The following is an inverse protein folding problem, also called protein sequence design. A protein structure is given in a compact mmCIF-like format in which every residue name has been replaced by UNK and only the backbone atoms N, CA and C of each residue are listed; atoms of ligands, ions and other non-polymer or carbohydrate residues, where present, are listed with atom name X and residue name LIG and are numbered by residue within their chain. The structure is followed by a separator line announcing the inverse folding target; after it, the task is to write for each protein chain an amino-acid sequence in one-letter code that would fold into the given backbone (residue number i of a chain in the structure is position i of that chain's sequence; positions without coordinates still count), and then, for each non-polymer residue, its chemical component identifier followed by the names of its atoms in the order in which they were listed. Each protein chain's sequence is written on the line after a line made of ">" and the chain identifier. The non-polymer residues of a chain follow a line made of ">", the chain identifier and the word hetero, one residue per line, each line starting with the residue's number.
data_IF_253422631471
#
_entry.id   IF_253422631471
#
_cell.length_a   1.000
_cell.length_b   1.000
_cell.length_c   1.000
_cell.angle_alpha   90.00
_cell.angle_beta   90.00
_cell.angle_gamma   90.00
#
_symmetry.space_group_name_H-M   'P 1'
#
loop_
_entity.id
_entity.type
_entity.pdbx_description
1 polymer ?
#
# COMPACT_ATOMS: atom_id res chain seq x y z
N UNK A 1 44.84 56.08 91.58
CA UNK A 1 43.78 56.04 90.87
C UNK A 1 44.06 55.54 89.43
N UNK A 2 43.07 54.09 89.53
CA UNK A 2 43.48 53.01 87.97
C UNK A 2 42.56 53.45 87.02
N UNK A 3 43.25 53.12 86.17
CA UNK A 3 42.43 53.37 84.94
C UNK A 3 41.56 52.12 84.57
N UNK A 4 40.58 51.98 84.15
CA UNK A 4 39.12 51.39 83.52
C UNK A 4 39.13 51.19 82.00
N UNK A 5 39.60 49.57 81.54
CA UNK A 5 39.84 49.42 80.64
C UNK A 5 38.56 49.10 79.68
N UNK A 6 38.46 50.11 78.77
CA UNK A 6 36.83 50.36 77.76
C UNK A 6 36.71 49.20 76.75
N UNK A 7 36.93 47.98 76.72
CA UNK A 7 36.21 47.04 76.25
C UNK A 7 35.95 46.26 76.64
N UNK A 8 34.27 45.57 76.65
CA UNK A 8 33.83 44.90 77.45
C UNK A 8 34.00 43.56 77.51
N UNK A 9 33.49 42.62 77.98
CA UNK A 9 33.85 40.94 77.87
C UNK A 9 34.33 40.66 76.60
N UNK A 10 35.45 40.18 76.22
CA UNK A 10 35.70 39.25 74.75
C UNK A 10 34.28 38.03 74.96
N UNK A 11 33.83 38.07 73.71
CA UNK A 11 33.45 37.27 73.17
C UNK A 11 33.98 35.47 73.30
N UNK A 12 33.43 34.57 74.07
CA UNK A 12 33.80 33.36 74.32
C UNK A 12 33.57 32.52 72.76
N UNK A 13 34.87 32.45 72.23
CA UNK A 13 35.24 31.77 71.06
C UNK A 13 35.21 29.93 70.94
N UNK A 14 34.99 29.59 72.10
CA UNK A 14 34.85 28.56 72.34
C UNK A 14 33.55 27.45 72.31
N UNK A 15 32.39 28.61 72.57
CA UNK A 15 31.06 28.62 72.98
C UNK A 15 30.32 28.24 71.63
N UNK A 16 31.28 29.09 70.59
CA UNK A 16 31.02 29.56 69.13
C UNK A 16 31.15 28.01 68.34
N UNK A 17 32.35 27.25 68.88
CA UNK A 17 32.84 26.57 68.47
C UNK A 17 32.64 25.40 68.63
N UNK A 18 31.88 25.48 70.02
CA UNK A 18 30.80 23.76 70.47
C UNK A 18 29.75 24.35 69.96
N UNK A 19 29.20 25.53 69.41
CA UNK A 19 28.27 25.15 68.74
C UNK A 19 27.89 25.20 67.37
N UNK A 20 28.81 25.62 66.66
CA UNK A 20 29.18 25.19 65.00
C UNK A 20 29.28 23.34 64.98
N UNK A 21 30.24 23.10 65.83
CA UNK A 21 30.02 21.26 65.89
C UNK A 21 28.74 20.90 66.29
N UNK A 22 27.73 21.22 66.96
CA UNK A 22 26.52 20.22 66.98
C UNK A 22 26.03 20.51 65.88
N UNK A 23 26.12 21.57 65.16
CA UNK A 23 25.47 21.47 63.09
C UNK A 23 25.59 20.45 62.07
N UNK A 24 27.15 19.62 62.71
CA UNK A 24 27.78 18.74 62.27
C UNK A 24 26.85 16.89 62.09
N UNK A 25 26.02 17.05 62.64
CA UNK A 25 24.81 16.02 62.26
C UNK A 25 23.50 16.37 61.66
N UNK A 26 23.84 17.16 60.10
CA UNK A 26 22.64 17.22 59.33
C UNK A 26 22.71 15.78 58.41
N UNK A 27 21.21 15.12 58.50
CA UNK A 27 21.14 14.35 57.81
C UNK A 27 20.57 14.76 56.35
N UNK A 28 21.17 16.25 55.57
CA UNK A 28 21.13 16.98 54.60
C UNK A 28 21.68 15.90 53.56
N UNK A 29 22.70 15.37 54.08
CA UNK A 29 23.88 14.93 53.04
C UNK A 29 23.15 13.81 52.48
N UNK A 30 22.28 12.79 53.46
CA UNK A 30 21.64 11.89 52.77
C UNK A 30 20.95 11.92 51.60
N UNK A 31 19.75 12.84 51.82
CA UNK A 31 18.85 12.95 51.05
C UNK A 31 19.72 13.92 49.58
N UNK A 32 20.80 14.50 49.41
CA UNK A 32 21.19 15.16 48.66
C UNK A 32 21.71 13.59 47.49
N UNK A 33 22.73 12.78 48.27
CA UNK A 33 22.46 11.96 47.32
C UNK A 33 22.21 11.03 46.40
N UNK A 34 20.83 10.76 47.22
CA UNK A 34 19.59 10.07 46.85
C UNK A 34 19.30 10.74 45.83
N UNK A 35 19.09 12.28 45.95
CA UNK A 35 18.66 13.26 44.62
C UNK A 35 19.40 13.23 43.44
N UNK A 36 20.79 12.93 43.57
CA UNK A 36 21.82 12.84 42.32
C UNK A 36 21.51 11.63 42.05
N UNK A 37 21.60 10.32 42.62
CA UNK A 37 20.95 9.07 41.91
C UNK A 37 19.70 9.24 41.34
N UNK A 38 19.51 9.92 41.71
CA UNK A 38 17.35 9.87 40.70
C UNK A 38 17.89 10.80 39.68
N UNK A 39 18.71 11.64 39.91
CA UNK A 39 18.89 12.60 38.62
C UNK A 39 19.40 11.91 37.71
N UNK A 40 20.56 11.20 37.82
CA UNK A 40 21.31 10.20 37.15
C UNK A 40 20.08 8.72 36.30
N UNK A 41 19.52 8.84 37.27
CA UNK A 41 18.80 7.50 37.18
C UNK A 41 17.44 8.55 35.57
N UNK A 42 17.12 9.59 35.84
CA UNK A 42 16.32 10.40 34.98
C UNK A 42 16.93 10.43 33.81
N UNK A 43 18.10 10.63 33.81
CA UNK A 43 19.04 11.33 32.36
C UNK A 43 19.28 10.51 31.95
N UNK A 44 19.45 8.68 32.39
CA UNK A 44 19.89 7.71 31.76
C UNK A 44 18.10 7.77 30.68
N UNK A 45 17.24 7.72 31.55
CA UNK A 45 15.96 7.22 30.95
C UNK A 45 15.48 8.03 29.83
N UNK A 46 15.83 9.14 30.10
CA UNK A 46 15.85 10.00 29.06
C UNK A 46 16.61 10.08 27.64
N UNK A 47 17.99 9.46 27.83
CA UNK A 47 19.10 8.90 26.75
C UNK A 47 18.57 8.17 25.79
N UNK A 48 17.43 6.80 27.01
CA UNK A 48 17.08 5.62 26.11
C UNK A 48 15.69 6.07 25.27
N UNK A 49 14.93 7.00 25.77
CA UNK A 49 13.45 7.66 25.56
C UNK A 49 14.25 8.28 24.15
N UNK A 50 15.03 8.88 23.81
CA UNK A 50 15.80 10.03 23.13
C UNK A 50 15.97 8.67 21.69
N UNK A 51 17.04 7.57 22.47
CA UNK A 51 17.37 6.26 21.09
C UNK A 51 16.12 6.01 20.56
N UNK A 52 15.25 5.35 21.27
CA UNK A 52 13.94 4.99 21.10
C UNK A 52 13.32 5.75 20.44
N UNK A 53 12.57 7.16 20.60
CA UNK A 53 11.78 8.08 19.59
C UNK A 53 12.99 8.17 18.40
N UNK A 54 14.14 8.01 18.60
CA UNK A 54 15.04 8.19 16.84
C UNK A 54 14.60 7.11 16.09
N UNK A 55 14.88 5.68 16.33
CA UNK A 55 14.57 4.31 15.91
C UNK A 55 13.36 4.10 15.52
N UNK A 56 11.79 4.95 16.07
CA UNK A 56 10.33 4.74 16.03
C UNK A 56 10.08 5.69 15.13
N UNK A 57 10.93 7.19 15.05
CA UNK A 57 10.59 8.20 13.92
C UNK A 57 11.63 7.57 12.08
N UNK A 58 12.88 6.91 12.52
CA UNK A 58 13.28 5.93 11.33
C UNK A 58 12.24 4.87 10.92
N UNK A 59 12.11 4.25 11.84
CA UNK A 59 10.73 3.19 11.47
C UNK A 59 9.43 3.60 10.68
N UNK A 60 9.43 4.61 11.36
CA UNK A 60 8.05 5.49 10.34
C UNK A 60 8.49 6.17 9.18
N UNK A 61 9.50 6.68 9.24
CA UNK A 61 9.57 7.47 7.41
C UNK A 61 9.84 5.80 6.34
N UNK A 62 10.85 4.48 6.85
CA UNK A 62 10.47 3.90 5.90
C UNK A 62 9.11 3.34 5.65
N UNK A 63 8.22 3.35 6.58
CA UNK A 63 7.01 2.74 6.19
C UNK A 63 6.07 3.71 5.35
N UNK A 64 6.14 5.14 5.48
CA UNK A 64 5.85 6.29 4.61
C UNK A 64 6.01 5.95 3.27
N UNK A 65 7.25 5.75 3.40
CA UNK A 65 8.11 5.51 1.98
C UNK A 65 7.26 4.69 0.96
N UNK A 66 7.27 2.90 2.13
CA UNK A 66 6.95 2.18 1.44
C UNK A 66 5.33 2.30 0.93
N UNK A 67 4.53 2.89 1.49
CA UNK A 67 3.53 3.33 1.30
C UNK A 67 3.36 4.46 0.08
N UNK A 68 4.07 5.24 -0.09
CA UNK A 68 4.10 6.11 -0.78
C UNK A 68 4.11 5.40 -2.42
N UNK A 69 5.19 4.59 -2.67
CA UNK A 69 5.74 3.67 -3.45
C UNK A 69 4.29 2.59 -4.02
N UNK A 70 3.71 2.03 -2.88
CA UNK A 70 2.76 1.34 -3.33
C UNK A 70 1.43 1.93 -3.87
N UNK A 71 1.16 3.06 -3.24
CA UNK A 71 -0.26 4.13 -3.87
C UNK A 71 0.48 4.41 -5.25
N UNK A 72 2.06 5.35 -5.46
CA UNK A 72 2.07 4.70 -6.41
C UNK A 72 2.08 3.83 -7.81
N UNK A 73 2.40 2.71 -7.14
CA UNK A 73 1.76 1.60 -7.81
C UNK A 73 0.54 1.18 -8.29
N UNK A 74 -0.46 1.02 -7.25
CA UNK A 74 -1.75 0.96 -7.89
C UNK A 74 -1.99 2.41 -8.57
N UNK A 75 -2.08 3.39 -8.57
CA UNK A 75 -2.46 4.49 -9.34
C UNK A 75 -2.08 4.29 -11.05
N UNK A 76 -0.85 3.64 -11.06
CA UNK A 76 -0.69 3.35 -12.09
C UNK A 76 -1.32 2.21 -13.15
N UNK A 77 -1.63 1.04 -12.07
CA UNK A 77 -2.67 -0.18 -12.23
C UNK A 77 -3.88 0.42 -12.61
N UNK A 78 -4.19 1.04 -11.93
CA UNK A 78 -5.83 1.86 -12.05
C UNK A 78 -5.98 2.62 -13.27
N UNK A 79 -4.62 3.49 -13.74
CA UNK A 79 -4.93 3.54 -15.08
C UNK A 79 -4.36 3.45 -16.50
N UNK A 80 -3.91 1.94 -16.31
CA UNK A 80 -3.54 1.01 -17.16
C UNK A 80 -4.98 -0.01 -17.55
N UNK A 81 -5.57 -0.12 -16.25
CA UNK A 81 -6.96 -1.14 -16.26
C UNK A 81 -8.26 -0.08 -16.95
N UNK A 82 -7.76 1.48 -16.74
CA UNK A 82 -9.69 1.93 -17.39
C UNK A 82 -8.96 2.17 -18.98
N UNK A 83 -7.46 2.47 -19.24
CA UNK A 83 -7.31 2.22 -20.41
C UNK A 83 -7.98 1.44 -21.49
N UNK A 84 -7.17 -0.23 -20.67
CA UNK A 84 -7.84 -1.14 -21.65
C UNK A 84 -9.19 -1.44 -21.65
N UNK A 85 -9.87 -1.09 -20.37
CA UNK A 85 -11.34 -1.16 -20.60
C UNK A 85 -12.22 -0.28 -21.27
N UNK A 86 -11.71 1.10 -21.55
CA UNK A 86 -12.07 1.71 -22.64
C UNK A 86 -12.18 1.72 -23.81
N UNK A 87 -10.36 1.27 -24.56
CA UNK A 87 -9.98 0.63 -25.35
C UNK A 87 -11.03 -1.05 -25.77
N UNK A 88 -11.34 -1.63 -24.93
CA UNK A 88 -12.10 -2.51 -25.23
C UNK A 88 -13.85 -2.49 -25.21
N UNK A 89 -13.87 -1.45 -24.85
CA UNK A 89 -15.14 -1.31 -24.65
C UNK A 89 -15.47 -0.76 -26.48
N UNK A 90 -14.77 0.52 -26.46
CA UNK A 90 -14.60 0.73 -27.71
C UNK A 90 -14.50 -0.24 -28.69
N UNK A 91 -13.87 -1.24 -28.87
CA UNK A 91 -13.72 -2.43 -29.68
C UNK A 91 -15.03 -3.01 -29.83
N UNK A 92 -15.69 -3.07 -28.50
CA UNK A 92 -17.04 -4.03 -28.57
C UNK A 92 -18.29 -3.53 -28.97
N UNK A 93 -18.09 -2.28 -29.11
CA UNK A 93 -19.36 -1.40 -29.58
C UNK A 93 -19.16 -1.40 -31.32
N UNK A 94 -17.64 -1.21 -31.67
CA UNK A 94 -17.18 -1.36 -32.90
C UNK A 94 -17.72 -2.85 -33.75
N UNK A 95 -17.37 -3.96 -32.81
CA UNK A 95 -17.49 -5.31 -33.14
C UNK A 95 -19.19 -5.31 -33.43
N UNK A 96 -19.80 -4.72 -32.27
CA UNK A 96 -21.46 -4.95 -32.25
C UNK A 96 -22.17 -4.04 -33.46
N UNK A 97 -21.47 -3.37 -34.15
CA UNK A 97 -21.79 -2.80 -35.61
C UNK A 97 -21.55 -3.46 -36.89
N UNK A 98 -20.79 -4.61 -37.04
CA UNK A 98 -20.45 -5.62 -37.51
C UNK A 98 -21.47 -5.17 -38.59
N UNK A 99 -22.57 -5.47 -39.51
CA UNK A 99 -23.50 -5.91 -40.18
C UNK A 99 -22.66 -6.82 -41.21
N UNK A 100 -21.87 -6.82 -41.49
CA UNK A 100 -21.23 -7.74 -42.96
C UNK A 100 -20.03 -8.52 -42.45
N UNK A 101 -19.55 -9.43 -42.83
CA UNK A 101 -18.75 -10.55 -42.63
C UNK A 101 -17.13 -10.20 -42.96
N UNK A 102 -17.15 -8.53 -43.67
CA UNK A 102 -15.80 -8.15 -44.92
C UNK A 102 -15.16 -7.08 -43.85
N UNK A 103 -15.68 -6.60 -42.66
CA UNK A 103 -14.67 -5.51 -42.03
C UNK A 103 -14.19 -6.18 -41.03
N UNK A 104 -12.49 -5.68 -40.88
CA UNK A 104 -12.15 -6.05 -39.79
C UNK A 104 -12.67 -5.66 -38.61
N UNK A 105 -11.89 -6.92 -37.46
CA UNK A 105 -12.50 -6.62 -35.78
C UNK A 105 -11.67 -5.86 -35.69
N UNK A 106 -12.17 -5.09 -34.28
CA UNK A 106 -11.20 -4.57 -33.85
C UNK A 106 -10.34 -5.32 -32.59
N UNK A 107 -9.72 -5.06 -32.71
CA UNK A 107 -8.71 -5.86 -31.61
C UNK A 107 -8.56 -5.40 -30.35
N UNK A 108 -8.83 -6.45 -29.42
CA UNK A 108 -9.12 -6.05 -28.07
C UNK A 108 -6.99 -5.97 -27.32
N UNK A 109 -7.46 -5.61 -26.21
CA UNK A 109 -6.12 -5.66 -25.44
C UNK A 109 -6.45 -6.70 -24.28
N UNK A 110 -5.61 -7.13 -23.44
CA UNK A 110 -5.52 -8.16 -22.52
C UNK A 110 -5.97 -7.10 -21.27
N UNK A 111 -6.79 -7.55 -20.42
CA UNK A 111 -7.33 -7.06 -19.44
C UNK A 111 -6.18 -6.78 -18.24
N UNK A 112 -5.46 -7.63 -17.97
CA UNK A 112 -4.40 -7.77 -16.68
C UNK A 112 -3.17 -7.01 -17.44
N UNK A 113 -2.55 -7.33 -18.30
CA UNK A 113 -1.41 -6.88 -18.63
C UNK A 113 -1.30 -5.42 -19.58
N UNK A 114 -2.84 -5.01 -20.60
CA UNK A 114 -2.78 -4.05 -21.04
C UNK A 114 -2.32 -4.45 -22.54
N UNK A 115 -1.84 -5.29 -22.60
CA UNK A 115 -0.90 -5.85 -24.12
C UNK A 115 -1.99 -5.84 -25.12
N UNK A 116 -1.48 -6.34 -26.19
CA UNK A 116 -1.97 -6.55 -27.44
C UNK A 116 -2.52 -8.17 -26.98
N UNK A 117 -3.41 -9.07 -27.76
CA UNK A 117 -3.55 -10.19 -27.44
C UNK A 117 -3.15 -10.37 -28.74
N UNK A 118 -1.86 -11.40 -28.59
CA UNK A 118 -1.13 -12.17 -30.24
C UNK A 118 -2.36 -13.18 -30.86
N UNK A 119 -2.26 -12.79 -32.02
CA UNK A 119 -3.05 -12.95 -33.15
C UNK A 119 -4.90 -13.10 -32.74
N UNK A 120 -4.86 -12.32 -32.24
CA UNK A 120 -6.35 -11.86 -32.35
C UNK A 120 -7.30 -11.77 -33.59
N UNK A 121 -8.14 -12.67 -33.97
CA UNK A 121 -8.37 -12.88 -35.23
C UNK A 121 -8.98 -11.00 -36.05
N UNK A 122 -8.34 -11.32 -37.28
CA UNK A 122 -8.60 -9.72 -37.67
C UNK A 122 -10.19 -9.82 -38.45
N UNK A 123 -10.91 -10.91 -38.61
CA UNK A 123 -12.09 -11.17 -39.61
C UNK A 123 -13.13 -11.88 -38.65
N UNK A 124 -14.49 -12.03 -39.02
CA UNK A 124 -15.42 -12.79 -38.35
C UNK A 124 -14.78 -14.22 -38.56
N UNK A 125 -14.57 -14.38 -39.91
CA UNK A 125 -14.46 -15.90 -40.81
C UNK A 125 -13.12 -16.50 -40.28
N UNK A 126 -12.25 -15.21 -39.97
CA UNK A 126 -10.73 -16.33 -39.06
C UNK A 126 -11.20 -16.74 -37.83
N UNK A 127 -12.04 -15.77 -37.25
CA UNK A 127 -12.65 -16.19 -35.55
C UNK A 127 -13.18 -17.45 -35.55
N UNK A 128 -13.98 -17.67 -36.91
CA UNK A 128 -15.50 -18.93 -36.82
C UNK A 128 -14.47 -20.24 -37.13
N UNK A 129 -13.45 -19.86 -37.83
CA UNK A 129 -11.80 -20.53 -38.04
C UNK A 129 -11.24 -21.45 -37.01
N UNK A 130 -11.72 -20.91 -35.62
CA UNK A 130 -10.64 -21.19 -34.70
C UNK A 130 -10.96 -22.39 -34.13
N UNK A 131 -9.80 -23.26 -33.89
CA UNK A 131 -10.30 -24.52 -33.17
C UNK A 131 -9.97 -24.27 -31.67
N UNK A 132 -10.19 -25.35 -31.06
CA UNK A 132 -10.93 -25.20 -29.58
C UNK A 132 -9.86 -25.14 -28.67
N UNK A 133 -8.71 -25.17 -29.05
CA UNK A 133 -7.28 -24.52 -28.41
C UNK A 133 -6.94 -23.45 -28.25
N UNK A 134 -6.81 -22.84 -29.82
CA UNK A 134 -6.84 -21.05 -29.49
C UNK A 134 -8.27 -20.64 -29.04
N UNK A 135 -9.30 -20.68 -29.36
CA UNK A 135 -10.47 -20.24 -28.74
C UNK A 135 -10.07 -20.23 -27.13
N UNK A 136 -9.88 -21.19 -26.44
CA UNK A 136 -9.65 -21.16 -25.18
C UNK A 136 -8.10 -20.57 -24.93
N UNK A 137 -7.25 -19.96 -25.43
CA UNK A 137 -6.32 -19.35 -25.04
C UNK A 137 -6.69 -17.97 -25.50
N UNK A 138 -7.58 -17.50 -26.24
CA UNK A 138 -8.15 -16.01 -26.40
C UNK A 138 -8.96 -15.75 -25.26
N UNK A 139 -10.41 -16.67 -24.97
CA UNK A 139 -10.93 -16.54 -23.59
C UNK A 139 -9.80 -16.81 -22.43
N UNK A 140 -8.68 -16.86 -22.05
CA UNK A 140 -7.62 -16.70 -21.39
C UNK A 140 -7.07 -15.71 -21.02
N UNK A 141 -6.70 -15.14 -22.02
CA UNK A 141 -6.03 -13.88 -22.38
C UNK A 141 -7.24 -12.33 -22.19
N UNK A 142 -8.42 -12.57 -22.40
CA UNK A 142 -9.53 -11.85 -22.45
C UNK A 142 -10.03 -12.26 -20.82
N UNK A 143 -9.76 -12.63 -20.18
CA UNK A 143 -10.32 -13.23 -18.41
C UNK A 143 -11.66 -13.76 -18.55
N UNK A 144 -11.83 -14.75 -19.38
CA UNK A 144 -13.85 -14.68 -19.52
C UNK A 144 -13.17 -16.14 -18.57
N UNK A 145 -13.82 -16.22 -18.04
CA UNK A 145 -14.06 -17.51 -17.34
C UNK A 145 -15.20 -18.49 -17.83
N UNK A 146 -14.57 -19.89 -18.16
CA UNK A 146 -15.63 -21.19 -18.47
C UNK A 146 -14.72 -21.96 -18.07
N UNK A 147 -15.82 -23.00 -18.51
CA UNK A 147 -15.64 -24.75 -17.97
C UNK A 147 -15.05 -25.30 -18.19
N UNK A 148 -14.01 -26.26 -18.33
CA UNK A 148 -13.16 -26.94 -18.43
C UNK A 148 -13.30 -27.84 -19.49
N UNK A 149 -14.76 -28.49 -19.36
CA UNK A 149 -15.62 -29.41 -20.52
C UNK A 149 -16.34 -28.76 -21.72
N UNK A 150 -16.15 -27.26 -21.67
CA UNK A 150 -17.32 -26.78 -22.35
C UNK A 150 -16.67 -27.03 -23.90
N UNK A 151 -18.23 -27.32 -24.76
CA UNK A 151 -17.55 -27.70 -25.95
C UNK A 151 -17.39 -26.28 -26.93
N UNK A 152 -16.86 -26.51 -28.39
CA UNK A 152 -16.56 -25.35 -29.22
C UNK A 152 -17.41 -24.08 -29.23
N UNK A 153 -18.74 -24.40 -29.55
CA UNK A 153 -19.87 -23.91 -29.83
C UNK A 153 -20.17 -22.82 -28.64
N UNK A 154 -20.35 -23.79 -27.21
CA UNK A 154 -20.31 -22.59 -25.94
C UNK A 154 -19.16 -21.82 -25.48
N UNK A 155 -17.86 -22.05 -25.66
CA UNK A 155 -16.92 -21.06 -25.73
C UNK A 155 -16.72 -20.31 -27.18
N UNK A 156 -17.27 -20.30 -28.59
CA UNK A 156 -16.99 -19.43 -29.26
C UNK A 156 -18.61 -18.67 -29.51
N UNK A 157 -19.54 -18.98 -28.22
CA UNK A 157 -20.92 -18.71 -27.98
C UNK A 157 -20.54 -17.05 -27.22
N UNK A 158 -19.93 -17.73 -26.08
CA UNK A 158 -18.99 -16.71 -25.24
C UNK A 158 -18.00 -15.60 -25.79
N UNK A 159 -17.47 -15.83 -26.38
CA UNK A 159 -16.68 -15.05 -26.75
C UNK A 159 -16.83 -13.81 -27.83
N UNK A 160 -17.91 -14.26 -28.91
CA UNK A 160 -18.76 -13.39 -29.62
C UNK A 160 -19.55 -12.55 -28.74
N UNK A 161 -20.32 -12.92 -27.71
CA UNK A 161 -21.07 -12.27 -26.98
C UNK A 161 -19.76 -11.63 -26.04
N UNK A 162 -18.61 -12.11 -25.60
CA UNK A 162 -17.96 -10.59 -25.19
C UNK A 162 -17.40 -9.59 -25.80
N UNK A 163 -17.14 -9.74 -27.00
CA UNK A 163 -16.43 -8.76 -28.42
C UNK A 163 -17.49 -8.63 -28.86
N UNK A 164 -18.49 -8.58 -28.83
CA UNK A 164 -19.59 -7.72 -29.21
C UNK A 164 -20.23 -8.30 -30.59
N UNK A 165 -20.10 -9.42 -30.85
CA UNK A 165 -20.63 -9.87 -32.21
C UNK A 165 -21.81 -10.81 -31.68
N UNK A 166 -22.81 -10.49 -32.64
CA UNK A 166 -24.05 -10.79 -32.77
C UNK A 166 -24.35 -12.45 -32.49
N UNK A 167 -24.97 -13.09 -32.33
CA UNK A 167 -25.34 -14.16 -32.14
C UNK A 167 -25.79 -14.39 -33.93
N UNK A 168 -24.64 -15.37 -34.38
CA UNK A 168 -25.57 -15.88 -35.51
C UNK A 168 -26.57 -16.71 -34.83
N UNK A 169 -27.68 -16.55 -36.23
CA UNK A 169 -28.94 -16.92 -35.96
C UNK A 169 -29.02 -18.25 -36.23
N UNK A 170 -29.37 -19.07 -35.19
CA UNK A 170 -29.86 -20.75 -35.44
C UNK A 170 -30.36 -20.45 -36.28
N UNK A 171 -30.84 -21.34 -37.34
CA UNK A 171 -31.78 -20.95 -38.53
C UNK A 171 -32.76 -22.24 -37.40
N UNK A 172 -34.10 -21.27 -37.41
CA UNK A 172 -35.46 -22.31 -37.05
C UNK A 172 -35.40 -23.46 -37.36
N UNK A 173 -35.63 -24.83 -36.68
CA UNK A 173 -36.68 -25.97 -37.65
C UNK A 173 -37.60 -26.14 -38.25
N UNK A 174 -37.87 -24.76 -38.30
CA UNK A 174 -39.75 -24.52 -39.46
C UNK A 174 -38.63 -23.70 -40.80
N UNK A 175 -37.75 -23.39 -40.64
CA UNK A 175 -37.21 -22.84 -42.05
C UNK A 175 -36.57 -23.85 -42.76
N UNK A 176 -36.96 -25.42 -42.88
CA UNK A 176 -36.05 -26.17 -43.51
C UNK A 176 -37.52 -27.04 -44.48
N UNK A 177 -38.28 -26.41 -44.44
CA UNK A 177 -39.30 -26.95 -45.37
C UNK A 177 -39.96 -25.84 -46.06
N UNK A 178 -39.19 -25.46 -47.14
CA UNK A 178 -40.12 -25.03 -48.45
C UNK A 178 -39.31 -24.79 -49.32
#
# INVERSE_FOLDING_TARGET
>A
MAAANPLGPQPDFQLIANEILKIANTPAIAGGQEILNEMRAIREQSARMEIALQESIANVRREVGNVQRDVGNVRRDLMTMMRVSNHNNAARVQNAHMENRTPNLSPFLNPVTGEGIPYFPLTVDELEGLNRRRLRGLLQQLDIQYRPRENQEALMRMLRAHIGLRATRTPSPHERKR
#
